data_IF_816897886527
#
_entry.id   IF_816897886527
#
_cell.length_a   1.000
_cell.length_b   1.000
_cell.length_c   1.000
_cell.angle_alpha   90.00
_cell.angle_beta   90.00
_cell.angle_gamma   90.00
#
_symmetry.space_group_name_H-M   'P 1'
#
loop_
_entity.id
_entity.type
_entity.pdbx_description
1 polymer ?
#
# COMPACT_ATOMS: atom_id res chain seq x y z
N UNK A 1 13.02 -19.61 11.67
CA UNK A 1 13.83 -18.41 12.44
C UNK A 1 13.00 -17.41 12.58
N UNK A 2 12.01 -16.73 12.06
CA UNK A 2 11.24 -15.63 12.62
C UNK A 2 10.07 -15.92 13.76
N UNK A 3 9.27 -16.97 13.51
CA UNK A 3 9.14 -17.73 14.96
C UNK A 3 9.57 -18.18 15.96
N UNK A 4 10.85 -18.41 15.63
CA UNK A 4 11.78 -18.94 17.00
C UNK A 4 12.21 -17.77 17.32
N UNK A 5 12.45 -16.44 16.51
CA UNK A 5 13.02 -15.30 17.59
C UNK A 5 11.85 -14.88 17.77
N UNK A 6 10.53 -14.65 17.90
CA UNK A 6 9.79 -14.00 18.41
C UNK A 6 9.48 -15.01 19.90
N UNK A 7 9.41 -16.03 19.79
CA UNK A 7 9.79 -16.93 21.12
C UNK A 7 10.65 -16.39 22.01
N UNK A 8 11.63 -16.42 21.42
CA UNK A 8 12.94 -16.38 22.06
C UNK A 8 13.62 -14.60 22.65
N UNK A 9 12.64 -13.74 21.74
CA UNK A 9 12.42 -12.55 22.11
C UNK A 9 11.26 -12.31 23.43
N UNK A 10 10.36 -13.15 23.52
CA UNK A 10 9.69 -13.50 24.70
C UNK A 10 9.88 -13.52 25.85
N UNK A 11 10.78 -14.68 25.52
CA UNK A 11 11.33 -15.64 27.08
C UNK A 11 11.97 -14.51 27.57
N UNK A 12 13.44 -13.81 26.82
CA UNK A 12 14.24 -12.90 27.13
C UNK A 12 13.36 -11.83 28.32
N UNK A 13 12.50 -11.08 27.26
CA UNK A 13 11.66 -9.93 28.01
C UNK A 13 11.44 -11.06 29.00
N UNK A 14 10.63 -11.80 29.47
CA UNK A 14 10.13 -12.45 30.58
C UNK A 14 11.49 -12.50 31.29
N UNK A 15 12.26 -12.94 31.18
CA UNK A 15 13.27 -12.87 32.58
C UNK A 15 13.68 -12.06 32.65
N UNK A 16 14.14 -10.80 32.07
CA UNK A 16 14.63 -9.57 32.50
C UNK A 16 13.57 -8.42 33.02
N UNK A 17 12.65 -8.94 32.88
CA UNK A 17 11.42 -8.53 33.84
C UNK A 17 11.40 -9.04 35.49
N UNK A 18 11.97 -10.26 35.39
CA UNK A 18 11.87 -10.77 36.35
C UNK A 18 13.37 -11.55 37.44
N UNK A 19 14.26 -10.88 36.83
CA UNK A 19 15.56 -10.96 37.27
C UNK A 19 16.17 -9.16 37.34
N UNK A 20 15.64 -8.29 36.52
CA UNK A 20 16.50 -6.50 36.51
C UNK A 20 15.55 -6.24 35.31
N UNK A 21 13.98 -5.36 35.90
CA UNK A 21 13.31 -4.72 35.34
C UNK A 21 13.82 -3.42 34.39
N UNK A 22 14.48 -2.98 35.17
CA UNK A 22 15.06 -0.75 34.87
C UNK A 22 16.07 -2.02 33.95
N UNK A 23 16.62 -2.32 33.04
CA UNK A 23 17.23 -3.08 31.93
C UNK A 23 16.17 -3.13 30.92
N UNK A 24 14.27 -2.76 30.72
CA UNK A 24 13.82 -3.14 29.52
C UNK A 24 13.02 -1.23 29.54
N UNK A 25 14.32 -0.60 28.79
CA UNK A 25 13.75 1.04 27.89
C UNK A 25 12.82 0.49 27.73
N UNK A 26 11.59 1.93 27.98
CA UNK A 26 10.68 2.49 26.86
C UNK A 26 10.98 2.24 25.56
N UNK A 27 11.82 2.43 24.54
CA UNK A 27 12.46 2.11 23.77
C UNK A 27 12.23 0.65 23.23
N UNK A 28 12.79 -0.02 23.82
CA UNK A 28 13.30 -1.50 23.70
C UNK A 28 11.30 -2.01 23.74
N UNK A 29 10.56 -1.81 24.76
CA UNK A 29 9.49 -2.32 24.85
C UNK A 29 8.45 -2.06 23.72
N UNK A 30 8.75 -0.49 23.43
CA UNK A 30 7.94 -0.10 22.40
C UNK A 30 8.36 -0.62 20.52
N UNK A 31 9.73 -0.83 20.57
CA UNK A 31 10.46 -1.62 19.36
C UNK A 31 9.66 -2.89 19.24
N UNK A 32 10.00 -4.01 20.14
CA UNK A 32 9.66 -5.11 20.45
C UNK A 32 7.62 -4.85 20.35
N UNK A 33 7.10 -4.27 20.66
CA UNK A 33 5.76 -4.64 20.66
C UNK A 33 5.27 -4.18 18.98
N UNK A 34 6.03 -3.24 18.54
CA UNK A 34 6.02 -2.81 17.83
C UNK A 34 6.45 -3.75 16.33
N UNK A 35 7.50 -4.44 16.12
CA UNK A 35 8.14 -5.89 15.40
C UNK A 35 6.79 -7.02 15.69
N UNK A 36 6.17 -7.23 16.87
CA UNK A 36 5.32 -8.17 16.79
C UNK A 36 4.10 -7.85 16.61
N UNK A 37 3.32 -6.19 16.29
CA UNK A 37 2.22 -6.27 15.60
C UNK A 37 2.65 -6.41 14.16
N UNK A 38 3.74 -5.71 13.64
CA UNK A 38 4.09 -6.04 12.44
C UNK A 38 3.83 -7.72 11.52
N UNK A 39 4.61 -8.90 12.32
CA UNK A 39 4.61 -9.91 12.36
C UNK A 39 3.62 -10.44 12.32
N UNK A 40 2.15 -9.94 13.09
CA UNK A 40 0.64 -10.23 13.01
C UNK A 40 -0.01 -9.93 12.15
N UNK A 41 0.34 -9.10 11.30
CA UNK A 41 -0.25 -8.58 10.08
C UNK A 41 -0.01 -8.76 8.63
N UNK A 42 1.40 -9.79 8.24
CA UNK A 42 1.87 -10.05 7.58
C UNK A 42 0.76 -11.35 6.71
N UNK A 43 1.68 -11.71 5.56
CA UNK A 43 1.70 -12.80 4.69
C UNK A 43 1.10 -14.19 5.20
N UNK A 44 2.20 -14.50 6.50
CA UNK A 44 2.00 -15.92 6.84
C UNK A 44 1.43 -16.37 7.78
N UNK A 45 0.57 -16.81 7.51
CA UNK A 45 -0.71 -17.32 8.65
C UNK A 45 -0.09 -17.84 10.18
N UNK A 46 0.61 -18.76 9.87
CA UNK A 46 2.10 -19.47 11.18
C UNK A 46 2.29 -18.16 11.97
N UNK A 47 2.93 -17.63 11.18
CA UNK A 47 4.12 -16.71 11.72
C UNK A 47 3.14 -15.30 12.38
N UNK A 48 1.79 -15.20 11.29
CA UNK A 48 0.69 -13.98 12.83
C UNK A 48 0.35 -14.59 13.98
N UNK A 49 -0.12 -15.72 13.60
CA UNK A 49 -0.47 -16.57 15.00
C UNK A 49 0.47 -16.65 16.09
N UNK A 50 1.57 -16.97 15.92
CA UNK A 50 2.79 -16.83 16.89
C UNK A 50 3.06 -15.46 17.35
N UNK A 51 2.94 -14.77 16.40
CA UNK A 51 3.24 -13.16 16.52
C UNK A 51 1.90 -12.68 17.71
N UNK A 52 0.54 -13.06 17.66
CA UNK A 52 -0.33 -13.26 18.54
C UNK A 52 0.01 -13.25 19.74
N UNK A 53 0.10 -14.58 19.99
CA UNK A 53 0.59 -15.28 20.67
C UNK A 53 1.65 -14.84 21.86
N UNK A 54 2.80 -14.56 21.14
CA UNK A 54 3.82 -13.96 21.98
C UNK A 54 3.44 -12.68 22.31
N UNK A 55 2.60 -11.68 21.79
CA UNK A 55 1.87 -10.25 21.96
C UNK A 55 1.04 -10.45 23.02
N UNK A 56 0.06 -11.66 22.90
CA UNK A 56 -0.94 -11.44 24.43
C UNK A 56 -0.34 -12.50 25.32
N UNK A 57 1.16 -13.13 24.99
CA UNK A 57 1.65 -13.37 26.37
C UNK A 57 2.46 -12.36 26.75
N UNK A 58 2.78 -11.23 26.60
CA UNK A 58 3.67 -10.50 27.09
C UNK A 58 2.63 -9.31 27.86
N UNK A 59 1.34 -9.38 27.02
CA UNK A 59 0.65 -8.66 27.26
C UNK A 59 -0.52 -8.78 28.61
N UNK A 60 -0.83 -10.36 29.12
CA UNK A 60 -1.39 -10.59 30.29
C UNK A 60 -1.43 -11.21 30.93
N UNK A 61 0.33 -11.00 31.31
CA UNK A 61 1.02 -11.29 32.17
C UNK A 61 0.62 -10.80 33.59
N UNK A 62 0.54 -11.83 34.45
CA UNK A 62 -0.51 -11.41 35.81
C UNK A 62 0.30 -10.97 36.79
N UNK A 63 1.38 -11.67 37.64
CA UNK A 63 2.26 -11.25 38.56
C UNK A 63 3.25 -10.40 38.02
N UNK A 64 3.76 -9.77 37.21
CA UNK A 64 5.00 -8.66 36.85
C UNK A 64 4.56 -8.21 35.50
N UNK A 65 3.49 -7.75 35.49
CA UNK A 65 3.52 -6.77 33.77
C UNK A 65 4.80 -6.36 33.36
N UNK A 66 4.74 -6.80 32.07
CA UNK A 66 6.14 -6.11 31.18
C UNK A 66 5.69 -4.58 31.42
N UNK A 67 7.03 -4.11 32.44
CA UNK A 67 6.67 -2.62 32.25
C UNK A 67 6.81 -2.03 30.36
N UNK A 68 6.09 -0.20 30.62
CA UNK A 68 6.61 0.45 29.71
C UNK A 68 6.10 0.00 27.88
N UNK A 69 4.80 -0.90 27.61
CA UNK A 69 4.05 -0.97 26.86
C UNK A 69 3.21 -0.12 26.47
N UNK A 70 3.61 0.70 25.20
CA UNK A 70 2.68 1.94 25.12
C UNK A 70 1.51 1.22 24.53
N UNK A 71 0.18 2.22 25.00
CA UNK A 71 -1.37 2.70 25.35
C UNK A 71 -1.71 1.01 25.63
N UNK A 72 -1.21 0.37 26.77
CA UNK A 72 -1.55 -1.32 26.84
C UNK A 72 -3.07 -1.54 26.80
N UNK A 73 -3.65 -0.20 27.21
CA UNK A 73 -5.40 -0.41 27.30
C UNK A 73 -5.87 -0.86 26.11
N UNK A 74 -5.39 0.00 24.88
CA UNK A 74 -6.22 -0.17 23.70
C UNK A 74 -5.73 -1.63 23.23
N UNK A 75 -4.57 -1.76 23.62
CA UNK A 75 -4.10 -2.88 23.12
C UNK A 75 -4.55 -4.36 24.18
N UNK A 76 -5.27 -4.34 25.08
CA UNK A 76 -5.72 -5.30 25.98
C UNK A 76 -7.17 -5.00 25.54
N UNK A 77 -7.70 -4.28 24.91
CA UNK A 77 -8.84 -4.00 24.39
C UNK A 77 -9.04 -4.78 23.07
N UNK A 78 -8.20 -4.60 21.80
CA UNK A 78 -8.05 -5.15 20.77
C UNK A 78 -7.65 -6.73 21.03
N UNK A 79 -6.89 -7.43 21.93
CA UNK A 79 -6.43 -8.70 22.07
C UNK A 79 -6.93 -9.17 23.91
N UNK A 80 -8.03 -9.40 23.74
CA UNK A 80 -8.50 -9.31 25.21
C UNK A 80 -8.56 -11.03 25.27
N UNK A 81 -8.05 -10.51 27.37
CA UNK A 81 -7.39 -12.03 27.30
C UNK A 81 -8.46 -13.91 27.73
N UNK A 82 -9.32 -13.36 27.34
CA UNK A 82 -10.45 -14.67 27.17
C UNK A 82 -10.16 -14.67 25.38
N UNK A 83 -9.64 -14.32 24.55
CA UNK A 83 -9.09 -14.87 23.23
C UNK A 83 -8.07 -15.58 22.44
N UNK A 84 -7.42 -15.48 24.04
CA UNK A 84 -6.47 -16.70 23.75
C UNK A 84 -6.61 -17.96 23.76
N UNK A 85 -7.47 -18.84 23.89
CA UNK A 85 -8.11 -20.12 23.38
C UNK A 85 -9.49 -19.80 22.95
N UNK A 86 -10.17 -18.99 22.68
CA UNK A 86 -11.51 -18.83 21.95
C UNK A 86 -11.07 -18.14 20.38
N UNK A 87 -9.91 -17.42 19.96
CA UNK A 87 -10.20 -16.53 18.51
C UNK A 87 -8.96 -17.61 17.54
N UNK A 88 -9.36 -18.23 16.96
CA UNK A 88 -8.19 -18.86 15.64
C UNK A 88 -7.74 -17.74 15.15
N UNK A 89 -6.60 -17.42 15.76
CA UNK A 89 -5.75 -15.98 15.01
C UNK A 89 -5.09 -16.49 13.69
N UNK A 90 -5.38 -18.05 12.84
CA UNK A 90 -4.74 -18.32 11.94
C UNK A 90 -5.93 -17.40 10.66
N UNK A 91 -7.71 -17.10 11.16
CA UNK A 91 -8.21 -16.91 10.55
C UNK A 91 -7.78 -14.93 10.29
N UNK A 92 -8.17 -14.78 8.91
CA UNK A 92 -7.29 -13.26 8.61
C UNK A 92 -8.38 -12.34 9.04
N UNK A 93 -9.73 -12.67 8.48
CA UNK A 93 -10.86 -12.26 8.67
C UNK A 93 -11.15 -11.66 9.68
N UNK A 94 -10.76 -12.31 11.71
CA UNK A 94 -10.93 -12.07 13.03
C UNK A 94 -10.14 -11.16 13.12
N UNK A 95 -8.82 -11.82 12.90
CA UNK A 95 -7.55 -10.28 13.38
C UNK A 95 -7.20 -9.66 12.74
N UNK A 96 -7.37 -9.14 11.24
CA UNK A 96 -7.05 -8.11 10.71
C UNK A 96 -8.28 -6.92 11.13
N UNK A 97 -9.57 -7.20 11.22
CA UNK A 97 -10.86 -6.69 12.04
C UNK A 97 -10.02 -5.77 13.11
N UNK A 98 -9.95 -6.84 13.85
CA UNK A 98 -9.04 -6.07 15.06
C UNK A 98 -7.68 -5.43 15.40
N UNK A 99 -6.92 -5.93 14.91
CA UNK A 99 -5.26 -5.26 14.44
C UNK A 99 -5.45 -3.56 13.97
N UNK A 100 -6.68 -3.73 12.75
CA UNK A 100 -6.52 -2.09 12.37
C UNK A 100 -6.75 -1.20 12.85
N UNK A 101 -7.26 -1.36 14.13
CA UNK A 101 -7.68 -0.65 15.02
C UNK A 101 -6.88 0.08 15.62
N UNK A 102 -5.50 -0.21 15.86
CA UNK A 102 -4.13 -0.07 16.37
C UNK A 102 -3.37 0.64 15.39
N UNK A 103 -4.31 1.27 14.12
CA UNK A 103 -3.30 2.12 13.07
C UNK A 103 -3.52 3.85 13.87
N UNK A 104 -4.81 3.65 14.38
CA UNK A 104 -5.16 4.69 15.24
C UNK A 104 -3.91 5.44 16.40
N UNK A 105 -3.33 4.36 16.92
CA UNK A 105 -2.14 4.80 18.08
C UNK A 105 -0.43 5.28 16.91
N UNK A 106 -0.09 6.50 17.00
CA UNK A 106 0.60 6.52 15.80
C UNK A 106 2.18 6.07 16.24
N UNK A 107 2.70 5.40 17.56
CA UNK A 107 3.98 4.82 17.85
C UNK A 107 3.85 3.60 16.83
N UNK A 108 2.29 2.88 16.62
CA UNK A 108 2.50 1.72 16.16
C UNK A 108 2.41 1.65 14.64
N UNK A 109 1.20 2.88 13.98
CA UNK A 109 1.13 2.47 12.66
C UNK A 109 2.46 2.60 11.81
N UNK A 110 3.26 3.18 11.98
CA UNK A 110 4.30 2.55 10.54
C UNK A 110 4.83 1.26 10.63
N UNK A 111 4.78 0.74 10.98
CA UNK A 111 5.57 -0.31 11.35
C UNK A 111 3.90 -1.82 11.19
N UNK A 112 2.84 -0.90 11.62
CA UNK A 112 1.59 -1.84 11.39
C UNK A 112 1.09 -1.91 9.52
N UNK A 113 1.42 -0.49 9.59
CA UNK A 113 1.09 -0.24 8.27
C UNK A 113 1.79 -0.93 7.10
N UNK A 114 3.38 -1.52 7.48
CA UNK A 114 4.80 -1.77 6.76
C UNK A 114 3.99 -3.32 6.37
N UNK A 115 3.19 -3.71 7.95
CA UNK A 115 3.35 -5.06 7.99
C UNK A 115 1.86 -5.76 7.15
N UNK A 116 0.99 -4.67 7.29
CA UNK A 116 -0.37 -4.54 6.37
C UNK A 116 -0.11 -4.51 4.40
N UNK A 117 0.82 -4.12 4.26
CA UNK A 117 1.55 -3.48 2.51
C UNK A 117 2.06 -5.10 2.01
N UNK A 118 2.56 -5.68 3.59
CA UNK A 118 2.72 -7.08 2.50
C UNK A 118 1.49 -8.55 2.28
N UNK A 119 0.65 -8.06 2.93
CA UNK A 119 -0.80 -8.91 3.17
C UNK A 119 -1.76 -8.32 2.39
N UNK A 120 -2.12 -6.99 2.38
CA UNK A 120 -2.50 -6.65 1.27
C UNK A 120 -2.60 -6.37 -0.20
N UNK A 121 -0.87 -6.05 -0.85
CA UNK A 121 -0.57 -5.94 -1.64
C UNK A 121 0.05 -7.30 -2.23
N UNK A 122 -0.13 -8.16 -1.10
CA UNK A 122 0.11 -9.90 -1.31
C UNK A 122 -0.33 -10.46 -2.65
N UNK A 123 0.08 -11.47 -2.47
CA UNK A 123 -0.69 -12.30 -4.04
C UNK A 123 -1.78 -13.76 -3.24
N UNK A 124 -1.74 -13.53 -1.91
CA UNK A 124 -2.37 -15.28 -1.48
C UNK A 124 -4.11 -14.11 -1.27
N UNK A 125 -4.59 -14.52 -1.99
CA UNK A 125 -6.05 -13.72 -2.26
C UNK A 125 -7.13 -13.62 -1.41
N UNK A 126 -6.86 -14.69 -0.39
CA UNK A 126 -7.57 -15.38 1.08
C UNK A 126 -7.05 -13.82 1.94
N UNK A 127 -5.89 -13.85 2.61
CA UNK A 127 -5.29 -12.92 2.92
C UNK A 127 -5.54 -11.36 2.36
N UNK A 128 -5.27 -11.20 0.96
CA UNK A 128 -5.19 -10.48 0.44
C UNK A 128 -6.78 -9.28 0.76
N UNK A 129 -7.59 -10.33 0.44
CA UNK A 129 -9.02 -9.75 0.90
C UNK A 129 -9.61 -9.55 2.01
N UNK A 130 -9.36 -10.55 3.19
CA UNK A 130 -9.38 -10.21 4.52
C UNK A 130 -8.77 -8.83 5.11
N UNK A 131 -7.97 -8.49 4.66
CA UNK A 131 -6.49 -7.64 4.87
C UNK A 131 -7.13 -6.33 4.49
N UNK A 132 -7.42 -6.36 2.93
CA UNK A 132 -7.74 -4.97 2.37
C UNK A 132 -9.06 -4.42 3.37
N UNK A 133 -10.21 -5.27 3.28
CA UNK A 133 -11.58 -4.87 3.60
C UNK A 133 -11.45 -4.53 5.26
N UNK A 134 -10.51 -5.02 5.87
CA UNK A 134 -10.27 -4.18 7.38
C UNK A 134 -9.81 -2.84 7.06
N UNK A 135 -8.76 -3.13 6.47
CA UNK A 135 -8.13 -2.02 5.95
C UNK A 135 -9.29 -0.53 5.83
N UNK A 136 -9.59 -0.78 4.75
CA UNK A 136 -10.93 -0.16 3.81
C UNK A 136 -11.95 0.62 5.15
N UNK A 137 -12.08 -0.59 5.96
CA UNK A 137 -13.11 -0.10 7.00
C UNK A 137 -13.08 0.89 7.98
N UNK A 138 -11.48 0.65 7.96
CA UNK A 138 -10.48 1.70 9.03
C UNK A 138 -10.38 2.84 8.21
N UNK A 139 -9.92 3.21 7.09
CA UNK A 139 -9.93 4.31 6.72
C UNK A 139 -11.38 5.15 6.36
N UNK A 140 -12.26 3.92 6.01
CA UNK A 140 -14.07 5.03 6.09
C UNK A 140 -14.31 5.23 7.55
N UNK A 141 -13.81 4.67 8.81
CA UNK A 141 -13.95 5.51 10.09
C UNK A 141 -13.21 6.71 10.29
N UNK A 142 -12.05 6.34 9.76
CA UNK A 142 -11.06 8.13 10.02
C UNK A 142 -11.27 9.01 8.81
N UNK A 143 -12.41 8.51 7.71
CA UNK A 143 -12.59 9.64 6.64
C UNK A 143 -13.27 11.20 7.10
N UNK A 144 -13.57 11.42 7.91
CA UNK A 144 -14.14 12.62 8.96
C UNK A 144 -12.86 13.65 9.38
N UNK A 145 -11.95 12.72 10.19
CA UNK A 145 -11.07 13.12 10.65
C UNK A 145 -9.68 13.03 9.79
N UNK A 146 -9.57 14.47 9.50
CA UNK A 146 -8.47 15.11 8.40
C UNK A 146 -7.13 15.07 8.73
N UNK A 147 -6.71 15.41 10.26
CA UNK A 147 -5.43 14.86 10.99
C UNK A 147 -5.04 13.08 10.56
N UNK A 148 -6.21 12.48 11.33
CA UNK A 148 -5.58 10.82 11.14
C UNK A 148 -5.34 10.15 9.82
N UNK A 149 -5.94 10.92 8.63
CA UNK A 149 -6.08 10.94 7.24
C UNK A 149 -4.90 11.26 6.88
N UNK A 150 -4.56 11.76 7.12
CA UNK A 150 -2.91 13.39 6.74
C UNK A 150 -1.79 12.39 7.33
N UNK A 151 -1.86 11.93 8.47
CA UNK A 151 -0.92 11.26 9.31
C UNK A 151 -0.65 9.96 8.62
N UNK A 152 -1.76 9.06 8.25
CA UNK A 152 -2.01 7.95 7.32
C UNK A 152 -0.77 8.03 6.23
N UNK A 153 -1.25 9.29 5.21
CA UNK A 153 -1.11 9.67 4.37
C UNK A 153 0.88 9.77 4.05
N UNK A 154 1.09 11.15 5.21
CA UNK A 154 2.51 10.83 5.60
C UNK A 154 3.39 9.68 5.85
N UNK A 155 2.52 8.44 6.29
CA UNK A 155 3.13 7.13 6.97
C UNK A 155 3.18 6.14 5.40
N UNK A 156 2.36 6.22 4.68
CA UNK A 156 2.53 5.64 3.25
C UNK A 156 3.57 5.78 3.09
N UNK A 157 4.06 7.40 2.51
CA UNK A 157 4.98 8.28 2.14
C UNK A 157 6.09 7.89 2.42
N UNK A 158 5.97 7.85 3.81
CA UNK A 158 7.56 7.59 4.44
C UNK A 158 7.91 6.10 4.00
N UNK A 159 7.09 5.08 4.22
CA UNK A 159 6.98 3.33 3.74
C UNK A 159 7.41 3.77 2.49
N UNK A 160 6.87 4.19 1.57
CA UNK A 160 7.38 3.72 0.30
C UNK A 160 8.77 4.53 -0.13
N UNK A 161 9.02 6.01 0.36
CA UNK A 161 10.57 6.75 -0.06
C UNK A 161 11.86 5.62 0.94
N UNK A 162 11.24 5.06 1.84
CA UNK A 162 12.36 4.39 2.47
C UNK A 162 12.81 2.46 2.02
N UNK A 163 11.70 2.69 0.98
CA UNK A 163 11.85 0.81 0.46
C UNK A 163 11.90 1.28 -1.31
N UNK A 164 12.15 2.78 -1.93
CA UNK A 164 12.51 2.72 -2.95
C UNK A 164 13.36 1.43 -3.47
N UNK A 165 13.46 0.60 -4.71
CA UNK A 165 14.19 -0.06 -5.52
C UNK A 165 13.79 -1.14 -4.15
N UNK A 166 13.82 -1.44 -3.26
CA UNK A 166 13.27 -2.85 -2.70
C UNK A 166 11.74 -3.46 -3.66
N UNK A 167 12.22 -4.08 -4.20
CA UNK A 167 10.83 -4.93 -4.92
C UNK A 167 9.44 -5.77 -4.16
N UNK A 168 10.54 -6.30 -2.78
CA UNK A 168 9.58 -7.04 -1.62
C UNK A 168 8.35 -5.98 -0.91
N UNK A 169 9.04 -4.98 -0.97
CA UNK A 169 7.89 -3.32 -0.16
C UNK A 169 7.41 -2.89 -1.39
N UNK A 170 8.33 -2.06 -1.97
CA UNK A 170 7.43 -1.81 -3.10
C UNK A 170 6.41 -1.75 -3.80
N UNK A 171 6.46 -2.88 -4.67
CA UNK A 171 5.45 -3.68 -5.67
C UNK A 171 4.38 -3.86 -4.73
N UNK A 172 4.21 -4.31 -3.94
CA UNK A 172 3.25 -4.72 -2.64
C UNK A 172 2.35 -3.48 -2.79
N UNK A 173 3.52 -2.39 -1.96
CA UNK A 173 2.47 -1.30 -1.44
C UNK A 173 2.49 -0.35 -3.52
N UNK A 174 2.67 -0.76 -4.06
CA UNK A 174 1.43 -0.31 -5.42
C UNK A 174 0.33 -0.94 -5.31
N UNK A 175 0.56 -2.16 -5.28
CA UNK A 175 -0.47 -3.26 -5.09
C UNK A 175 -1.72 -2.86 -4.38
N UNK A 176 -1.00 -2.41 -2.76
CA UNK A 176 -2.06 -2.00 -2.01
C UNK A 176 -3.10 -0.31 -2.36
N UNK A 177 -1.72 0.43 -2.69
CA UNK A 177 -2.38 1.91 -3.59
C UNK A 177 -3.38 1.51 -4.22
N UNK A 178 -2.87 0.61 -5.53
CA UNK A 178 -4.41 0.64 -6.39
C UNK A 178 -5.57 -0.08 -5.85
N UNK A 179 -5.35 -1.01 -4.74
CA UNK A 179 -6.70 -1.43 -4.30
C UNK A 179 -7.51 0.17 -3.35
N UNK A 180 -6.86 0.48 -2.44
CA UNK A 180 -6.49 1.82 -2.00
C UNK A 180 -7.97 3.13 -2.80
N UNK A 181 -7.38 3.34 -3.83
CA UNK A 181 -7.94 4.32 -4.31
C UNK A 181 -9.00 3.38 -5.39
N UNK A 182 -9.18 2.28 -6.12
CA UNK A 182 -9.89 1.68 -6.59
C UNK A 182 -11.24 1.26 -5.44
N UNK A 183 -11.54 1.81 -4.10
CA UNK A 183 -12.37 1.68 -3.21
C UNK A 183 -12.81 3.20 -2.39
N UNK A 184 -12.26 4.29 -3.30
CA UNK A 184 -12.77 5.58 -2.35
C UNK A 184 -11.85 5.73 -1.17
N UNK A 185 -10.88 4.88 -0.89
CA UNK A 185 -10.43 5.59 0.45
C UNK A 185 -9.75 6.91 0.12
N UNK A 186 -9.43 7.54 -0.51
CA UNK A 186 -8.75 8.73 -0.59
C UNK A 186 -10.07 9.89 -0.97
N UNK A 187 -11.10 10.00 -1.14
CA UNK A 187 -12.53 10.70 -1.31
C UNK A 187 -11.74 11.98 -0.60
N UNK A 188 -12.03 12.49 0.89
CA UNK A 188 -11.62 13.38 1.32
C UNK A 188 -10.33 14.44 1.01
N UNK A 189 -9.40 13.02 0.20
CA UNK A 189 -8.99 13.46 -0.25
C UNK A 189 -8.29 14.36 -1.86
N UNK A 190 -9.57 14.15 -2.55
CA UNK A 190 -10.02 14.34 -3.97
C UNK A 190 -10.82 15.56 -3.91
N UNK A 191 -11.43 15.69 -2.53
CA UNK A 191 -11.88 17.04 -2.62
C UNK A 191 -10.85 18.12 -2.07
N UNK A 192 -10.03 17.89 -1.70
CA UNK A 192 -9.10 18.88 -1.51
C UNK A 192 -7.72 18.90 -2.44
N UNK A 193 -8.30 20.21 -3.16
CA UNK A 193 -7.04 20.22 -4.23
C UNK A 193 -5.86 20.58 -4.23
N UNK A 194 -5.43 21.01 -2.90
CA UNK A 194 -4.52 21.57 -2.85
C UNK A 194 -3.14 20.87 -1.68
N UNK A 195 -4.03 19.34 -1.54
CA UNK A 195 -3.53 18.31 -0.96
C UNK A 195 -2.03 17.43 -1.68
N UNK A 196 -1.11 17.19 -1.07
CA UNK A 196 -0.39 17.14 -1.88
C UNK A 196 0.31 15.25 -2.10
N UNK A 197 0.20 14.95 -1.31
CA UNK A 197 -0.37 13.41 -1.52
C UNK A 197 -0.40 13.00 -3.03
N UNK A 198 -1.37 13.02 -3.61
CA UNK A 198 -1.44 12.48 -5.04
C UNK A 198 -0.34 12.72 -5.67
N UNK A 199 0.38 13.94 -5.92
CA UNK A 199 0.85 14.65 -6.53
C UNK A 199 2.29 13.61 -6.03
N UNK A 200 2.81 13.35 -4.91
CA UNK A 200 3.54 12.56 -4.28
C UNK A 200 3.94 10.64 -4.37
N UNK A 201 2.86 10.42 -4.74
CA UNK A 201 2.57 9.26 -5.20
C UNK A 201 2.81 8.97 -6.34
N UNK A 202 1.98 9.88 -7.65
CA UNK A 202 2.77 9.96 -8.80
C UNK A 202 4.22 10.28 -8.59
N UNK A 203 5.16 10.80 -8.09
CA UNK A 203 6.22 10.68 -7.95
C UNK A 203 7.11 9.73 -7.71
N UNK A 204 6.69 9.20 -6.34
CA UNK A 204 7.14 8.09 -6.03
C UNK A 204 7.10 6.37 -6.90
N UNK A 205 5.72 6.45 -7.36
CA UNK A 205 5.55 5.56 -8.02
C UNK A 205 6.20 5.90 -9.69
N UNK A 206 6.62 6.80 -10.40
CA UNK A 206 7.50 7.30 -10.87
C UNK A 206 9.24 6.73 -11.49
N UNK A 207 9.40 7.10 -9.99
CA UNK A 207 10.39 6.63 -9.39
C UNK A 207 11.13 5.57 -9.58
N UNK A 208 10.18 4.73 -8.88
CA UNK A 208 10.34 3.07 -8.80
C UNK A 208 10.48 2.63 -10.33
N UNK A 209 9.18 2.36 -11.16
CA UNK A 209 8.97 2.19 -12.20
C UNK A 209 10.38 2.88 -13.28
N UNK A 210 10.71 3.81 -13.12
CA UNK A 210 11.82 4.36 -14.22
C UNK A 210 12.95 3.50 -14.38
N UNK A 211 13.25 3.10 -15.21
CA UNK A 211 13.98 2.28 -16.66
C UNK A 211 14.03 0.91 -16.23
N UNK A 212 12.49 0.61 -15.19
CA UNK A 212 12.70 -1.14 -14.86
C UNK A 212 12.22 -1.89 -16.41
N UNK A 213 13.02 -3.17 -16.18
CA UNK A 213 12.55 -4.11 -17.11
C UNK A 213 11.74 -5.36 -16.69
N UNK A 214 11.40 -4.60 -15.55
CA UNK A 214 10.48 -6.02 -14.94
C UNK A 214 9.29 -5.64 -14.88
N UNK A 215 8.40 -6.59 -16.15
CA UNK A 215 7.17 -5.86 -16.44
C UNK A 215 6.07 -6.55 -15.34
N UNK A 216 6.23 -7.33 -14.55
CA UNK A 216 5.26 -7.69 -12.89
C UNK A 216 5.36 -6.33 -12.38
N UNK A 217 6.79 -5.55 -12.47
CA UNK A 217 6.66 -4.09 -11.48
C UNK A 217 6.07 -3.45 -12.66
N UNK A 218 5.90 -3.19 -13.54
CA UNK A 218 5.22 -2.30 -14.45
C UNK A 218 3.68 -1.99 -14.16
N UNK A 219 3.41 -3.67 -14.38
CA UNK A 219 2.18 -3.61 -14.32
C UNK A 219 1.29 -3.73 -13.22
N UNK A 220 2.27 -4.00 -11.71
CA UNK A 220 1.87 -3.87 -10.84
C UNK A 220 1.66 -2.10 -9.89
N UNK A 221 2.28 -1.36 -10.79
CA UNK A 221 2.36 -0.02 -10.95
C UNK A 221 1.33 1.04 -11.53
N UNK A 222 1.38 0.88 -12.96
CA UNK A 222 0.09 0.69 -13.76
C UNK A 222 -1.32 1.09 -13.21
N UNK A 223 -1.71 0.33 -12.76
CA UNK A 223 -3.18 0.50 -11.91
C UNK A 223 -3.40 1.80 -10.75
N UNK A 224 -1.83 2.17 -10.55
CA UNK A 224 -1.91 3.59 -9.30
C UNK A 224 -2.08 4.45 -10.32
N UNK A 225 -1.29 4.74 -11.29
CA UNK A 225 -1.45 6.00 -12.11
C UNK A 225 -3.13 6.18 -12.48
N UNK A 226 -3.75 4.80 -13.14
CA UNK A 226 -4.95 4.99 -13.67
C UNK A 226 -6.11 5.23 -12.45
N UNK A 227 -5.64 4.98 -10.87
CA UNK A 227 -6.38 5.45 -10.00
C UNK A 227 -6.21 6.65 -9.29
N UNK A 228 -4.86 7.20 -9.79
CA UNK A 228 -4.33 8.87 -9.86
C UNK A 228 -5.39 9.85 -10.11
N UNK A 229 -5.88 8.95 -11.43
CA UNK A 229 -6.79 9.98 -12.09
C UNK A 229 -7.65 11.04 -11.97
N UNK A 230 -7.96 10.79 -10.67
CA UNK A 230 -9.32 11.08 -10.09
C UNK A 230 -9.21 12.69 -9.73
N UNK A 231 -7.86 12.89 -8.87
CA UNK A 231 -7.09 14.06 -8.03
C UNK A 231 -7.04 14.92 -9.65
N UNK A 232 -7.84 15.85 -9.45
CA UNK A 232 -7.61 17.18 -10.30
C UNK A 232 -6.41 17.64 -10.00
N UNK A 233 -6.00 18.11 -11.52
CA UNK A 233 -4.93 19.68 -11.30
C UNK A 233 -3.46 18.86 -11.44
N UNK A 234 -2.36 18.69 -11.24
CA UNK A 234 -1.14 18.16 -11.27
C UNK A 234 -0.94 17.06 -11.41
N UNK A 235 -1.79 16.42 -10.24
CA UNK A 235 -1.68 14.82 -9.52
C UNK A 235 -2.51 14.39 -11.36
N UNK A 236 -3.59 14.51 -11.69
CA UNK A 236 -4.04 13.83 -12.80
C UNK A 236 -3.03 13.83 -14.20
N UNK A 237 -2.75 15.51 -14.34
CA UNK A 237 -1.84 15.69 -15.89
C UNK A 237 -0.80 14.44 -15.70
N UNK A 238 0.03 14.35 -14.35
CA UNK A 238 1.16 13.57 -14.42
C UNK A 238 1.31 12.26 -14.25
N UNK A 239 -0.28 11.78 -13.94
CA UNK A 239 -0.77 9.95 -13.85
C UNK A 239 -1.02 10.12 -15.18
N UNK A 240 -1.71 11.07 -16.07
CA UNK A 240 -1.60 10.51 -17.83
C UNK A 240 -0.47 10.40 -18.35
N UNK A 241 0.41 11.30 -18.18
CA UNK A 241 1.73 11.24 -18.80
C UNK A 241 2.69 10.24 -18.94
N UNK A 242 2.17 9.80 -16.90
CA UNK A 242 3.21 8.61 -17.11
C UNK A 242 2.40 7.31 -17.83
N UNK A 243 0.73 7.48 -17.78
CA UNK A 243 0.50 6.47 -18.94
C UNK A 243 0.55 6.18 -20.30
N UNK A 244 0.64 7.75 -20.81
CA UNK A 244 1.35 7.78 -22.13
C UNK A 244 2.19 7.46 -22.62
N UNK A 245 3.46 7.36 -21.29
CA UNK A 245 4.55 6.58 -21.74
C UNK A 245 4.88 5.65 -21.60
N UNK A 246 3.78 4.55 -20.76
CA UNK A 246 3.56 2.71 -20.62
C UNK A 246 3.30 2.58 -22.20
N UNK A 247 1.89 3.35 -22.74
CA UNK A 247 1.44 3.13 -24.05
C UNK A 247 2.90 2.93 -25.32
N UNK A 248 3.76 3.82 -25.04
CA UNK A 248 5.14 3.89 -25.37
C UNK A 248 6.43 2.88 -25.31
N UNK A 249 5.72 1.95 -24.27
CA UNK A 249 6.91 1.36 -23.36
C UNK A 249 7.60 0.22 -24.67
N UNK A 250 8.66 -0.08 -24.77
CA UNK A 250 9.38 -1.03 -25.68
C UNK A 250 9.14 -2.51 -25.79
N UNK A 251 7.71 -2.66 -24.58
CA UNK A 251 7.23 -4.23 -24.23
C UNK A 251 5.62 -4.49 -24.66
N UNK A 252 5.29 -4.59 -25.76
CA UNK A 252 4.06 -5.13 -26.31
C UNK A 252 2.97 -5.56 -25.07
N UNK A 253 3.64 -6.19 -24.46
CA UNK A 253 2.59 -6.85 -22.84
C UNK A 253 2.17 -5.52 -21.92
N UNK A 254 3.06 -4.22 -21.98
CA UNK A 254 2.87 -3.27 -20.80
C UNK A 254 2.08 -2.15 -21.95
N UNK A 255 2.63 -2.48 -23.49
CA UNK A 255 1.47 -1.30 -23.92
C UNK A 255 -0.33 -1.68 -23.93
N UNK A 256 -0.41 -2.74 -24.17
CA UNK A 256 -1.82 -3.72 -24.21
C UNK A 256 -2.12 -3.70 -22.80
N UNK A 257 -1.86 -3.90 -21.59
CA UNK A 257 -2.17 -3.51 -20.41
C UNK A 257 -2.67 -2.19 -20.22
N UNK A 258 -1.52 -1.41 -20.54
CA UNK A 258 -2.07 0.48 -20.56
C UNK A 258 -3.15 0.41 -21.06
N UNK A 259 -3.17 0.33 -22.31
CA UNK A 259 -4.07 0.95 -23.06
C UNK A 259 -5.86 0.10 -22.66
N UNK A 260 -5.45 -1.41 -22.47
CA UNK A 260 -7.00 -2.01 -21.56
C UNK A 260 -7.25 -1.26 -20.37
N UNK A 261 -6.45 -0.73 -19.13
CA UNK A 261 -6.65 -0.22 -18.26
C UNK A 261 -7.20 1.15 -18.47
N UNK A 262 -6.29 1.71 -19.28
CA UNK A 262 -7.17 3.35 -19.48
C UNK A 262 -8.38 2.76 -19.98
N UNK A 263 -8.75 2.27 -21.10
CA UNK A 263 -10.12 2.08 -21.10
C UNK A 263 -10.87 2.06 -20.60
N UNK A 264 -10.92 1.05 -19.40
CA UNK A 264 -11.42 0.69 -18.32
C UNK A 264 -12.23 2.01 -17.27
N UNK A 265 -10.33 2.77 -17.48
CA UNK A 265 -10.55 4.29 -16.27
C UNK A 265 -11.32 4.94 -16.60
N UNK A 266 -11.51 5.11 -18.23
CA UNK A 266 -12.14 6.33 -18.86
C UNK A 266 -13.80 5.55 -19.03
N UNK A 267 -14.31 4.22 -18.59
CA UNK A 267 -15.64 4.30 -18.08
C UNK A 267 -15.92 4.62 -16.98
N UNK A 268 -14.80 4.23 -16.09
CA UNK A 268 -15.06 4.54 -14.53
C UNK A 268 -15.50 6.09 -14.20
N UNK A 269 -14.46 6.90 -14.64
CA UNK A 269 -14.49 8.14 -14.70
C UNK A 269 -14.87 9.23 -15.97
N UNK A 270 -15.93 9.04 -15.97
CA UNK A 270 -16.53 10.22 -17.05
C UNK A 270 -16.77 11.50 -16.88
N UNK A 271 -16.41 12.37 -16.14
CA UNK A 271 -16.08 13.35 -16.15
C UNK A 271 -14.96 14.40 -16.20
N UNK A 272 -13.68 13.23 -16.67
CA UNK A 272 -12.37 13.31 -16.80
C UNK A 272 -12.29 14.36 -17.91
N UNK A 273 -13.02 14.05 -19.74
CA UNK A 273 -12.68 14.85 -20.61
C UNK A 273 -14.14 14.77 -21.18
N UNK A 274 -14.82 15.33 -22.00
CA UNK A 274 -15.55 15.78 -22.64
C UNK A 274 -16.04 14.54 -23.64
N UNK A 275 -17.49 14.08 -23.72
CA UNK A 275 -17.57 13.23 -24.49
C UNK A 275 -17.05 12.71 -25.16
N UNK A 276 -17.47 13.56 -26.05
CA UNK A 276 -16.92 13.58 -28.08
C UNK A 276 -15.76 12.64 -27.63
N UNK A 277 -14.55 13.66 -26.74
CA UNK A 277 -13.28 13.20 -26.57
C UNK A 277 -12.76 12.14 -25.74
N UNK A 278 -13.65 11.62 -25.00
CA UNK A 278 -13.99 10.47 -24.24
C UNK A 278 -13.63 9.31 -25.21
N UNK A 279 -15.33 9.22 -26.53
CA UNK A 279 -15.30 8.31 -27.39
C UNK A 279 -14.52 8.09 -28.08
N UNK A 280 -13.31 8.93 -28.53
CA UNK A 280 -12.49 9.02 -29.57
C UNK A 280 -11.19 8.36 -28.89
N UNK A 281 -10.83 8.70 -27.32
CA UNK A 281 -10.31 8.63 -26.65
C UNK A 281 -9.86 6.49 -26.68
N UNK A 282 -11.39 5.97 -26.63
CA UNK A 282 -11.85 4.90 -26.36
C UNK A 282 -11.80 4.01 -27.64
N UNK A 283 -12.07 4.95 -28.69
CA UNK A 283 -11.63 3.98 -29.99
C UNK A 283 -10.30 3.87 -30.18
N UNK A 284 -9.38 5.11 -30.26
CA UNK A 284 -7.81 4.65 -30.22
C UNK A 284 -7.42 3.89 -29.43
N UNK A 285 -7.75 3.61 -28.20
CA UNK A 285 -7.64 2.47 -27.17
C UNK A 285 -7.99 1.43 -27.54
N UNK A 286 -9.22 0.57 -27.98
CA UNK A 286 -9.71 -0.59 -28.51
C UNK A 286 -8.93 -0.73 -29.89
N UNK A 287 -8.86 0.07 -30.64
CA UNK A 287 -9.03 0.39 -32.35
C UNK A 287 -7.03 -0.13 -32.60
N UNK A 288 -6.21 0.24 -32.08
CA UNK A 288 -5.05 0.24 -32.00
C UNK A 288 -4.52 -0.79 -31.60
N UNK A 289 -3.66 -1.43 -32.48
CA UNK A 289 -2.40 -2.86 -32.52
C UNK A 289 -1.50 -2.30 -31.58
N UNK A 290 -1.52 -2.81 -30.30
CA UNK A 290 -0.56 -2.22 -29.48
C UNK A 290 0.36 -3.03 -29.41
N UNK A 291 0.81 -4.38 -30.53
CA UNK A 291 1.96 -5.06 -30.76
C UNK A 291 2.77 -4.51 -31.93
N UNK A 292 2.30 -3.63 -32.70
CA UNK A 292 2.76 -3.35 -33.37
C UNK A 292 4.01 -2.11 -33.35
N UNK A 293 4.85 -1.58 -34.36
CA UNK A 293 6.00 -0.80 -34.03
C UNK A 293 5.29 0.54 -33.76
N UNK A 294 5.51 1.74 -32.29
CA UNK A 294 4.50 2.36 -31.63
C UNK A 294 3.79 3.54 -32.27
N UNK A 295 2.97 3.30 -31.69
CA UNK A 295 1.37 4.14 -31.78
C UNK A 295 1.74 5.62 -32.01
N UNK A 296 0.53 5.64 -32.40
CA UNK A 296 -0.16 7.20 -32.56
C UNK A 296 -0.72 8.08 -30.89
N UNK A 297 0.45 7.54 -30.00
CA UNK A 297 -0.04 8.66 -29.09
C UNK A 297 -0.09 9.87 -28.80
N UNK A 298 0.63 10.46 -29.82
CA UNK A 298 0.44 12.34 -29.89
C UNK A 298 -0.89 12.36 -29.53
N UNK A 299 -1.92 11.67 -30.52
CA UNK A 299 -3.38 12.42 -30.85
C UNK A 299 -4.24 12.26 -29.13
N UNK A 300 -3.94 11.14 -28.65
CA UNK A 300 -4.07 10.44 -27.31
C UNK A 300 -3.65 11.55 -26.29
N UNK A 301 -2.70 12.35 -26.23
CA UNK A 301 -1.86 13.30 -25.84
C UNK A 301 -2.61 14.68 -26.22
N UNK A 302 -3.15 14.96 -26.89
CA UNK A 302 -3.38 16.55 -27.25
C UNK A 302 -5.30 16.48 -26.90
N UNK A 303 -5.92 14.71 -27.22
CA UNK A 303 -7.32 15.00 -26.48
C UNK A 303 -7.48 15.11 -25.30
N UNK A 304 -6.29 14.35 -24.42
CA UNK A 304 -5.95 14.33 -22.91
C UNK A 304 -5.21 15.88 -22.29
N UNK A 305 -5.53 16.55 -22.99
CA UNK A 305 -4.12 18.01 -22.92
C UNK A 305 -3.04 17.77 -22.11
N UNK A 306 -2.47 16.91 -22.18
CA UNK A 306 -0.83 16.38 -21.42
C UNK A 306 0.16 16.59 -22.64
N UNK A 307 1.30 16.96 -22.21
CA UNK A 307 2.59 16.80 -23.06
C UNK A 307 2.75 15.55 -23.67
N UNK A 308 3.25 15.22 -24.78
CA UNK A 308 4.03 14.43 -25.61
C UNK A 308 5.16 13.80 -25.01
N UNK A 309 4.96 12.71 -25.35
CA UNK A 309 5.90 11.98 -24.88
C UNK A 309 7.27 12.41 -25.88
N UNK A 310 8.54 12.62 -25.01
CA UNK A 310 9.82 12.60 -26.29
C UNK A 310 10.73 11.49 -26.38
N UNK A 311 10.02 10.58 -27.28
CA UNK A 311 10.87 9.24 -27.89
C UNK A 311 12.27 9.15 -27.68
N UNK A 312 13.36 9.47 -27.17
CA UNK A 312 15.00 9.49 -27.44
C UNK A 312 15.06 8.27 -28.67
N UNK A 313 15.37 8.39 -29.98
CA UNK A 313 15.28 7.77 -30.59
C UNK A 313 16.95 6.98 -29.72
N UNK A 314 16.54 5.64 -30.29
CA UNK A 314 18.29 4.62 -30.04
C UNK A 314 19.18 5.19 -30.89
N UNK A 315 20.15 5.64 -30.55
CA UNK A 315 21.13 5.77 -31.37
C UNK A 315 21.71 4.56 -31.88
N UNK A 316 21.31 3.88 -33.13
CA UNK A 316 22.16 2.73 -33.59
C UNK A 316 23.59 3.11 -33.66
N UNK A 317 24.72 1.92 -33.15
CA UNK A 317 25.71 2.14 -33.55
C UNK A 317 25.77 2.03 -34.73
N UNK A 318 27.01 2.56 -35.34
CA UNK A 318 26.75 2.87 -37.24
C UNK A 318 28.09 1.19 -36.63
N UNK A 319 27.90 0.36 -38.13
CA UNK A 319 28.16 -0.80 -37.41
C UNK A 319 29.80 -0.56 -38.17
#
# INVERSE_FOLDING_TARGET
VREVAMVSLKEVILLVVDKCPEMLSPSVCEEAMCRLLQQAVEKIDRTREQAVSVLMALLHRDERPVPHIPHRQQLLDAFPRADLSAVNWRMASELFSRVVQILSLPVYQPRLLLGLTISVGGLTESTTRSSAQALFAFMKSIRQDTEAMNALCRTLLQIFRSNLRNSRVSVPLMAMLDKMLANGCFEAIAEDPSHTFPMEVVALVQQEMRGSKDTFKLQTGLPVFCGLIQFPGAARKNALLNLMMLLCHSYPIIRKATASQLYETMLVYDDIVEPDAAEEIMSLLSDTNWDATLPVVTELCDLLGVTRPVLKAKVTPLA
#
